data_IF_051582141141
#
_entry.id   IF_051582141141
#
_cell.length_a   1.000
_cell.length_b   1.000
_cell.length_c   1.000
_cell.angle_alpha   90.00
_cell.angle_beta   90.00
_cell.angle_gamma   90.00
#
_symmetry.space_group_name_H-M   'P 1'
#
loop_
_entity.id
_entity.type
_entity.pdbx_description
1 polymer ?
#
# COMPACT_ATOMS: atom_id res chain seq x y z
N UNK A 1 12.44 0.22 -25.09
CA UNK A 1 11.69 -1.38 -25.11
C UNK A 1 13.13 -1.90 -25.43
N UNK A 2 14.57 -1.51 -25.35
CA UNK A 2 15.26 -1.80 -25.92
C UNK A 2 16.42 -3.06 -24.88
N UNK A 3 16.25 -3.06 -23.90
CA UNK A 3 16.74 -4.16 -22.66
C UNK A 3 16.08 -5.48 -22.64
N UNK A 4 14.91 -5.75 -22.70
CA UNK A 4 14.03 -6.60 -22.58
C UNK A 4 13.49 -6.80 -21.04
N UNK A 5 14.23 -5.48 -20.05
CA UNK A 5 13.61 -5.58 -18.52
C UNK A 5 12.05 -5.33 -18.53
N UNK A 6 11.07 -4.96 -19.30
CA UNK A 6 9.91 -4.95 -19.39
C UNK A 6 9.26 -6.43 -18.29
N UNK A 7 9.74 -7.21 -18.67
CA UNK A 7 8.91 -8.32 -18.29
C UNK A 7 9.60 -8.76 -16.60
N UNK A 8 10.63 -8.56 -16.44
CA UNK A 8 11.70 -8.04 -14.91
C UNK A 8 10.70 -7.42 -14.23
N UNK A 9 10.41 -5.83 -14.65
CA UNK A 9 9.56 -4.98 -14.12
C UNK A 9 8.14 -5.56 -13.64
N UNK A 10 7.79 -6.39 -14.96
CA UNK A 10 5.84 -6.94 -14.81
C UNK A 10 6.55 -7.94 -13.90
N UNK A 11 7.19 -8.80 -13.98
CA UNK A 11 7.52 -10.00 -12.22
C UNK A 11 7.97 -9.62 -10.96
N UNK A 12 8.75 -8.57 -11.24
CA UNK A 12 8.54 -7.61 -10.43
C UNK A 12 7.42 -6.89 -8.77
N UNK A 13 7.09 -6.17 -10.19
CA UNK A 13 5.25 -5.47 -9.71
C UNK A 13 4.31 -6.50 -9.41
N UNK A 14 3.97 -7.19 -9.91
CA UNK A 14 3.39 -8.54 -9.57
C UNK A 14 3.46 -8.86 -8.32
N UNK A 15 5.18 -9.46 -7.87
CA UNK A 15 5.19 -9.94 -6.64
C UNK A 15 5.25 -9.14 -5.71
N UNK A 16 5.38 -7.82 -5.85
CA UNK A 16 4.93 -6.75 -4.57
C UNK A 16 3.43 -6.44 -4.78
N UNK A 17 2.50 -6.57 -5.96
CA UNK A 17 1.44 -6.35 -5.80
C UNK A 17 0.36 -7.58 -5.25
N UNK A 18 0.92 -8.82 -5.15
CA UNK A 18 0.94 -10.08 -4.25
C UNK A 18 0.68 -9.63 -3.13
N UNK A 19 1.73 -9.36 -2.31
CA UNK A 19 2.47 -8.89 -1.00
C UNK A 19 1.53 -7.74 -0.49
N UNK A 20 1.05 -6.65 -1.17
CA UNK A 20 0.13 -5.75 -0.80
C UNK A 20 -1.10 -6.41 -0.85
N UNK A 21 -1.81 -6.85 -1.91
CA UNK A 21 -3.01 -7.85 -1.99
C UNK A 21 -3.57 -8.53 -0.56
N UNK A 22 -2.11 -8.92 -0.12
CA UNK A 22 -2.29 -9.75 0.92
C UNK A 22 -2.90 -8.71 2.03
N UNK A 23 -2.13 -7.88 2.49
CA UNK A 23 -1.89 -7.01 3.50
C UNK A 23 -3.67 -6.26 3.58
N UNK A 24 -3.89 -5.81 2.04
CA UNK A 24 -5.46 -5.25 1.60
C UNK A 24 -5.87 -5.43 2.43
N UNK A 25 -6.19 -6.86 2.16
CA UNK A 25 -7.19 -7.81 2.60
C UNK A 25 -7.59 -7.92 3.97
N UNK A 26 -6.49 -8.30 4.64
CA UNK A 26 -6.89 -8.22 6.19
C UNK A 26 -7.29 -7.18 6.74
N UNK A 27 -6.35 -6.16 6.33
CA UNK A 27 -7.06 -4.65 7.09
C UNK A 27 -8.67 -4.11 6.21
N UNK A 28 -8.88 -5.03 5.15
CA UNK A 28 -10.25 -4.67 4.99
C UNK A 28 -10.70 -5.37 5.39
N UNK A 29 -10.75 -6.75 5.87
CA UNK A 29 -11.25 -8.27 6.99
C UNK A 29 -11.45 -7.31 7.94
N UNK A 30 -10.59 -6.96 8.58
CA UNK A 30 -10.87 -6.59 10.17
C UNK A 30 -11.56 -5.00 10.40
N UNK A 31 -11.45 -4.22 9.30
CA UNK A 31 -12.75 -3.13 9.26
C UNK A 31 -14.05 -3.14 9.01
N UNK A 32 -14.44 -4.58 8.31
CA UNK A 32 -15.40 -4.91 7.40
C UNK A 32 -16.03 -5.60 8.97
N UNK A 33 -15.23 -6.47 9.94
CA UNK A 33 -15.76 -7.01 11.37
C UNK A 33 -16.00 -6.21 11.91
N UNK A 34 -15.26 -5.31 12.27
CA UNK A 34 -15.33 -4.08 13.23
C UNK A 34 -16.49 -3.29 12.67
N UNK A 35 -17.28 -3.04 11.31
CA UNK A 35 -18.28 -2.16 11.18
C UNK A 35 -19.66 -2.93 11.44
N UNK A 36 -19.47 -4.03 11.04
CA UNK A 36 -20.76 -5.10 10.89
C UNK A 36 -20.83 -5.28 12.88
N UNK A 37 -19.85 -5.61 13.53
CA UNK A 37 -20.33 -5.10 15.01
C UNK A 37 -20.88 -4.09 15.88
N UNK A 38 -20.47 -2.83 15.31
CA UNK A 38 -20.96 -1.29 15.44
C UNK A 38 -22.19 -1.57 15.48
N UNK A 39 -22.61 -1.62 13.99
CA UNK A 39 -24.15 -1.96 13.32
C UNK A 39 -24.98 -2.53 13.99
N UNK A 40 -24.55 -4.07 14.35
CA UNK A 40 -25.47 -5.03 15.44
C UNK A 40 -25.60 -4.66 16.48
N UNK A 41 -24.23 -4.19 17.16
CA UNK A 41 -24.30 -3.68 18.88
C UNK A 41 -25.64 -3.26 19.05
N UNK A 42 -26.07 -2.01 18.46
CA UNK A 42 -27.17 -1.48 19.13
C UNK A 42 -28.63 -2.72 19.10
N UNK A 43 -28.26 -3.32 18.32
CA UNK A 43 -29.34 -3.96 17.94
C UNK A 43 -29.78 -4.98 19.52
N UNK A 44 -28.49 -5.96 19.77
CA UNK A 44 -28.36 -6.88 20.28
C UNK A 44 -28.53 -6.02 21.52
N UNK A 45 -27.49 -5.01 22.00
CA UNK A 45 -28.37 -4.24 23.31
C UNK A 45 -29.74 -4.05 23.54
N UNK A 46 -30.53 -3.69 22.38
CA UNK A 46 -32.25 -3.74 22.76
C UNK A 46 -33.00 -4.82 22.80
N UNK A 47 -32.15 -5.70 22.21
CA UNK A 47 -32.63 -7.23 22.39
C UNK A 47 -32.53 -7.69 23.70
N UNK A 48 -31.02 -7.62 25.07
CA UNK A 48 -30.64 -7.63 25.26
C UNK A 48 -31.88 -7.19 26.75
N UNK A 49 -31.96 -5.57 26.57
CA UNK A 49 -32.53 -4.69 27.53
C UNK A 49 -34.09 -5.10 27.80
N UNK A 50 -34.57 -5.94 26.54
CA UNK A 50 -35.96 -5.78 27.10
C UNK A 50 -36.18 -7.43 27.26
N UNK A 51 -35.35 -8.57 27.31
CA UNK A 51 -35.01 -9.47 27.54
C UNK A 51 -35.23 -9.44 29.08
N UNK A 52 -34.06 -8.67 29.81
CA UNK A 52 -33.89 -8.72 31.25
C UNK A 52 -34.99 -8.25 32.03
N UNK A 53 -35.91 -6.93 31.25
CA UNK A 53 -36.50 -6.39 31.48
C UNK A 53 -37.80 -7.64 31.92
N UNK A 54 -38.15 -8.24 31.15
CA UNK A 54 -39.38 -9.29 30.77
C UNK A 54 -38.60 -10.25 32.35
N UNK A 55 -37.44 -10.97 32.10
CA UNK A 55 -37.01 -11.39 33.23
C UNK A 55 -36.98 -10.93 34.74
N UNK A 56 -37.08 -9.34 34.74
CA UNK A 56 -37.07 -9.37 36.42
C UNK A 56 -38.70 -9.06 36.59
N UNK A 57 -39.66 -9.53 35.86
CA UNK A 57 -40.94 -9.44 36.47
C UNK A 57 -41.80 -7.98 35.85
N UNK A 58 -41.15 -7.42 35.09
CA UNK A 58 -41.67 -5.96 34.96
C UNK A 58 -43.01 -5.84 34.05
N UNK A 59 -43.63 -5.88 34.32
CA UNK A 59 -45.41 -5.59 33.43
C UNK A 59 -44.67 -4.80 32.01
N UNK A 60 -43.96 -5.33 31.38
CA UNK A 60 -43.96 -4.57 30.32
C UNK A 60 -45.25 -4.24 29.30
N UNK A 61 -45.78 -3.00 29.20
CA UNK A 61 -46.76 -2.49 28.48
C UNK A 61 -46.01 -1.58 26.86
N UNK A 62 -46.96 -2.09 25.81
CA UNK A 62 -46.75 -1.56 24.97
C UNK A 62 -45.94 -0.16 25.21
N UNK A 63 -46.52 1.06 25.49
CA UNK A 63 -45.74 2.08 25.87
C UNK A 63 -44.88 2.51 26.81
N UNK A 64 -44.22 1.55 27.30
CA UNK A 64 -42.84 1.47 27.43
C UNK A 64 -41.94 0.74 26.99
N UNK A 65 -42.46 -0.26 26.33
CA UNK A 65 -41.62 -0.56 24.92
C UNK A 65 -40.92 0.06 23.82
N UNK A 66 -42.16 0.83 23.46
CA UNK A 66 -42.07 1.85 22.52
C UNK A 66 -41.17 2.67 22.48
N UNK A 67 -41.09 3.50 24.36
CA UNK A 67 -40.49 4.53 25.09
C UNK A 67 -39.00 4.06 24.83
N UNK A 68 -38.76 2.61 25.44
CA UNK A 68 -37.61 2.44 25.42
C UNK A 68 -36.93 2.30 24.16
N UNK A 69 -37.66 1.78 23.04
CA UNK A 69 -36.87 1.64 22.04
C UNK A 69 -36.20 3.14 21.50
N UNK A 70 -37.28 3.96 21.31
CA UNK A 70 -37.23 5.23 21.22
C UNK A 70 -36.08 5.87 21.58
N UNK A 71 -36.10 5.94 23.14
CA UNK A 71 -34.31 5.90 24.11
C UNK A 71 -33.25 5.84 23.41
N UNK A 72 -33.26 4.46 23.21
CA UNK A 72 -31.93 3.82 22.63
C UNK A 72 -31.66 4.30 21.39
N UNK A 73 -32.76 4.41 20.28
CA UNK A 73 -32.72 4.89 19.06
C UNK A 73 -31.81 6.04 18.82
N UNK A 74 -32.14 7.51 19.74
CA UNK A 74 -31.78 8.22 20.04
C UNK A 74 -30.35 8.38 19.94
N UNK A 75 -29.98 6.76 21.16
CA UNK A 75 -28.32 6.75 21.83
C UNK A 75 -27.51 6.34 20.32
N UNK A 76 -27.89 5.19 19.82
CA UNK A 76 -27.79 4.81 17.81
C UNK A 76 -26.43 5.99 17.70
N UNK A 77 -26.65 6.72 17.55
CA UNK A 77 -26.20 8.66 16.83
C UNK A 77 -24.48 8.23 17.36
N UNK A 78 -24.82 9.10 18.47
CA UNK A 78 -23.28 9.27 19.46
C UNK A 78 -22.17 7.83 19.58
N UNK A 79 -22.85 6.63 19.53
CA UNK A 79 -22.26 5.20 19.44
C UNK A 79 -21.54 4.78 18.60
N UNK A 80 -22.29 5.99 17.24
CA UNK A 80 -21.73 5.49 16.10
C UNK A 80 -20.43 6.54 15.70
N UNK A 81 -20.73 7.17 16.10
CA UNK A 81 -19.80 9.01 15.20
C UNK A 81 -18.84 9.24 16.90
N UNK A 82 -18.50 8.63 17.75
CA UNK A 82 -17.73 8.70 18.53
C UNK A 82 -16.48 7.81 18.78
N UNK A 83 -16.70 6.65 18.51
CA UNK A 83 -15.55 5.93 18.26
C UNK A 83 -14.86 5.75 16.52
N UNK A 84 -15.75 6.55 15.65
CA UNK A 84 -15.25 7.24 14.53
C UNK A 84 -14.52 7.84 14.35
N UNK A 85 -15.22 9.51 15.15
CA UNK A 85 -13.91 10.49 15.70
C UNK A 85 -13.00 10.24 16.18
N UNK A 86 -12.77 9.70 17.03
CA UNK A 86 -11.28 9.43 17.90
C UNK A 86 -10.33 8.69 16.53
N UNK A 87 -10.78 7.38 15.85
CA UNK A 87 -9.86 6.95 14.87
C UNK A 87 -9.52 8.15 13.85
N UNK A 88 -10.63 9.22 13.48
CA UNK A 88 -10.25 10.23 13.06
C UNK A 88 -9.18 11.27 13.09
N UNK A 89 -9.18 11.68 14.60
CA UNK A 89 -8.26 12.04 15.18
C UNK A 89 -6.46 11.49 15.36
N UNK A 90 -6.95 9.98 15.85
CA UNK A 90 -5.59 9.62 15.64
C UNK A 90 -4.75 9.55 13.78
N UNK A 91 -5.63 9.67 13.30
CA UNK A 91 -5.33 9.75 11.60
C UNK A 91 -4.81 11.30 11.46
N UNK A 92 -5.68 11.55 12.15
CA UNK A 92 -5.16 13.29 11.63
C UNK A 92 -3.68 13.36 12.25
N UNK A 93 -3.47 12.76 13.52
CA UNK A 93 -2.70 13.21 14.29
C UNK A 93 -1.07 12.97 13.48
N UNK A 94 -1.26 11.39 13.24
CA UNK A 94 -0.36 10.95 12.31
C UNK A 94 0.52 11.45 10.93
N UNK A 95 -1.35 11.88 10.47
CA UNK A 95 -0.63 12.74 9.32
C UNK A 95 -0.22 14.30 9.34
N UNK A 96 -0.52 14.67 10.38
CA UNK A 96 0.24 16.17 11.16
C UNK A 96 1.55 15.87 11.43
N UNK A 97 2.18 14.61 11.81
CA UNK A 97 3.11 14.61 12.04
C UNK A 97 4.26 14.07 11.05
N UNK A 98 3.45 13.04 10.14
CA UNK A 98 4.03 13.17 8.80
C UNK A 98 4.18 14.38 7.88
N UNK A 99 3.55 15.67 8.13
CA UNK A 99 3.61 16.71 7.47
C UNK A 99 4.55 17.53 7.76
N UNK A 100 5.10 17.66 9.57
CA UNK A 100 5.92 18.38 10.38
C UNK A 100 6.87 17.61 9.92
N UNK A 101 7.38 16.07 9.92
CA UNK A 101 8.49 15.51 9.45
C UNK A 101 8.70 16.15 7.82
N UNK A 102 8.16 16.07 7.01
CA UNK A 102 8.59 16.58 5.90
C UNK A 102 8.60 17.91 5.36
N UNK A 103 7.88 18.89 6.19
CA UNK A 103 8.63 20.13 6.34
C UNK A 103 9.43 20.58 7.06
N UNK A 104 10.35 19.73 8.00
CA UNK A 104 10.96 19.81 7.93
C UNK A 104 12.85 19.27 8.05
N UNK A 105 12.08 18.40 6.85
CA UNK A 105 13.51 17.67 5.75
C UNK A 105 14.11 18.94 5.16
N UNK A 106 15.34 19.21 5.24
CA UNK A 106 16.47 19.91 4.78
C UNK A 106 16.05 20.39 3.46
N UNK A 107 15.91 21.45 2.84
CA UNK A 107 16.05 21.71 1.71
C UNK A 107 17.19 21.59 0.78
N UNK A 108 16.11 20.44 -0.59
CA UNK A 108 17.07 20.03 -1.59
C UNK A 108 17.36 21.07 -2.53
N UNK A 109 18.71 21.47 -2.43
CA UNK A 109 19.00 22.01 -3.31
C UNK A 109 18.17 21.63 -5.07
N UNK A 110 17.94 22.71 -5.51
CA UNK A 110 16.63 22.26 -6.68
C UNK A 110 18.05 22.63 -7.94
N UNK A 111 18.45 21.53 -8.49
CA UNK A 111 19.84 21.25 -9.23
C UNK A 111 18.59 21.43 -10.88
N UNK A 112 18.88 22.83 -10.86
CA UNK A 112 17.71 23.29 -12.20
C UNK A 112 19.14 22.72 -13.09
N UNK A 113 18.97 21.55 -13.52
CA UNK A 113 19.68 21.54 -15.14
C UNK A 113 20.10 22.43 -16.40
N UNK A 114 20.15 23.53 -16.10
CA UNK A 114 20.54 24.56 -17.41
C UNK A 114 20.96 24.14 -18.58
N UNK A 115 20.17 23.01 -19.28
CA UNK A 115 20.75 22.59 -20.52
C UNK A 115 21.15 23.88 -21.29
N UNK A 116 22.29 24.15 -21.04
CA UNK A 116 23.00 24.73 -21.63
C UNK A 116 23.99 24.20 -22.85
N UNK A 117 24.13 24.21 -23.69
CA UNK A 117 25.02 23.33 -24.74
C UNK A 117 26.40 23.99 -25.34
N UNK A 118 27.37 22.75 -24.50
CA UNK A 118 28.66 23.01 -24.87
C UNK A 118 29.29 23.23 -23.37
N UNK A 119 30.26 21.96 -22.53
CA UNK A 119 31.44 22.14 -22.85
C UNK A 119 31.99 20.61 -22.26
N UNK A 120 33.10 20.17 -22.27
CA UNK A 120 33.88 19.34 -22.27
C UNK A 120 34.13 18.64 -20.51
N UNK A 121 33.26 17.30 -19.84
CA UNK A 121 34.30 16.81 -19.81
C UNK A 121 35.21 17.24 -17.93
N UNK A 122 34.74 16.10 -17.43
CA UNK A 122 35.65 16.02 -15.73
C UNK A 122 36.24 16.94 -15.00
N UNK A 123 35.06 16.74 -13.95
CA UNK A 123 35.30 16.63 -12.44
C UNK A 123 34.00 16.65 -11.53
N UNK A 124 33.05 17.00 -12.38
CA UNK A 124 31.43 16.60 -11.53
C UNK A 124 30.93 15.41 -11.37
N UNK A 125 31.16 14.75 -12.11
CA UNK A 125 31.15 13.48 -12.03
C UNK A 125 31.59 12.68 -10.97
N UNK A 126 32.92 12.67 -10.58
CA UNK A 126 33.45 12.44 -9.47
C UNK A 126 32.55 12.47 -7.68
N UNK A 127 32.34 14.08 -7.97
CA UNK A 127 31.32 14.33 -6.98
C UNK A 127 30.06 13.55 -6.61
N UNK A 128 29.14 13.36 -7.97
CA UNK A 128 28.46 12.41 -7.47
C UNK A 128 28.37 11.71 -7.60
N UNK A 129 29.56 10.56 -7.32
CA UNK A 129 30.04 9.17 -6.95
C UNK A 129 30.22 9.03 -5.52
N UNK A 130 30.86 10.32 -5.36
CA UNK A 130 30.71 10.85 -3.61
C UNK A 130 29.86 10.92 -3.19
N UNK A 131 29.36 11.74 -3.47
CA UNK A 131 27.90 11.95 -3.06
C UNK A 131 26.95 10.93 -3.07
N UNK A 132 26.84 10.11 -3.85
CA UNK A 132 26.43 8.85 -3.37
C UNK A 132 26.72 8.14 -2.83
N UNK A 133 27.86 7.87 -1.81
CA UNK A 133 28.77 7.08 -1.18
C UNK A 133 28.44 7.76 0.04
N UNK A 134 28.03 8.82 0.17
CA UNK A 134 27.96 9.25 1.76
C UNK A 134 26.43 9.43 2.26
N UNK A 135 25.47 8.80 1.47
CA UNK A 135 23.98 8.75 1.96
C UNK A 135 23.66 10.15 2.28
N UNK A 136 22.55 11.10 1.05
CA UNK A 136 21.32 11.71 1.56
C UNK A 136 20.69 12.25 0.54
N UNK A 137 20.47 11.39 -0.76
CA UNK A 137 19.95 11.89 -1.75
C UNK A 137 18.86 11.37 -2.34
N UNK A 138 18.83 9.53 -1.82
CA UNK A 138 17.57 8.58 -2.33
C UNK A 138 16.68 8.99 -1.83
N UNK A 139 15.54 9.28 -2.28
CA UNK A 139 14.00 9.28 -1.63
C UNK A 139 13.92 7.94 -1.40
N UNK A 140 14.56 7.25 -0.36
CA UNK A 140 14.10 6.06 0.06
C UNK A 140 12.39 5.26 0.08
N UNK A 141 12.01 4.86 -1.17
CA UNK A 141 11.49 4.38 -1.13
C UNK A 141 11.48 2.75 -0.19
N UNK A 142 10.63 2.71 1.31
CA UNK A 142 11.05 1.92 2.10
C UNK A 142 10.69 0.46 1.36
N UNK A 143 11.53 -0.58 1.26
CA UNK A 143 11.70 -1.78 0.94
C UNK A 143 11.03 -2.55 -0.46
N UNK A 144 11.97 -2.47 -0.64
CA UNK A 144 12.48 -2.66 -2.53
C UNK A 144 14.03 -2.83 -2.63
N UNK A 145 14.31 -3.75 -1.83
CA UNK A 145 16.05 -4.09 -2.23
C UNK A 145 16.02 -5.01 -3.45
N UNK A 146 16.36 -4.77 -4.62
CA UNK A 146 16.02 -5.36 -6.35
C UNK A 146 17.73 -5.76 -5.74
N UNK A 147 18.02 -6.93 -5.79
CA UNK A 147 19.27 -7.56 -5.64
C UNK A 147 19.39 -8.03 -7.40
N UNK A 148 20.71 -7.76 -7.66
CA UNK A 148 20.52 -8.02 -8.99
C UNK A 148 21.88 -9.03 -8.95
N UNK A 149 21.48 -10.42 -9.83
CA UNK A 149 22.46 -11.38 -10.11
C UNK A 149 23.79 -10.71 -11.60
N UNK A 150 24.38 -11.08 -10.37
CA UNK A 150 25.44 -10.11 -11.86
C UNK A 150 25.68 -11.37 -12.77
N UNK A 151 24.61 -10.73 -14.34
CA UNK A 151 24.86 -12.14 -15.06
C UNK A 151 26.36 -12.44 -15.77
N UNK A 152 26.48 -13.55 -15.14
CA UNK A 152 28.20 -14.36 -15.48
C UNK A 152 28.03 -15.14 -16.44
N UNK A 153 26.64 -15.31 -16.72
CA UNK A 153 26.30 -17.19 -17.50
C UNK A 153 26.15 -16.85 -18.82
N UNK A 154 25.82 -15.15 -19.40
CA UNK A 154 25.51 -15.20 -20.39
C UNK A 154 26.78 -15.30 -21.63
N UNK A 155 28.00 -15.43 -20.98
CA UNK A 155 29.12 -15.30 -21.95
C UNK A 155 29.54 -16.45 -22.65
N UNK A 156 28.74 -17.51 -22.00
CA UNK A 156 29.21 -18.97 -22.25
C UNK A 156 28.52 -19.92 -23.41
N UNK A 157 27.60 -18.90 -23.60
CA UNK A 157 26.71 -19.66 -24.77
C UNK A 157 27.17 -19.20 -25.83
N UNK A 158 27.70 -18.53 -26.42
CA UNK A 158 28.48 -17.46 -27.91
C UNK A 158 29.27 -18.71 -28.44
N UNK A 159 29.98 -19.56 -27.85
CA UNK A 159 31.15 -20.18 -28.67
C UNK A 159 30.50 -21.88 -29.01
N UNK A 160 30.03 -22.07 -30.09
CA UNK A 160 29.98 -23.57 -30.55
C UNK A 160 29.67 -22.79 -32.05
N UNK A 161 30.87 -23.48 -33.48
CA UNK A 161 30.58 -23.11 -34.80
C UNK A 161 30.28 -24.37 -35.30
N UNK A 162 29.58 -24.65 -36.14
CA UNK A 162 28.59 -25.69 -37.09
C UNK A 162 28.18 -25.15 -38.40
N UNK A 163 29.64 -24.37 -39.68
CA UNK A 163 29.19 -25.28 -40.27
C UNK A 163 28.72 -26.76 -41.06
N UNK A 164 27.99 -25.37 -42.39
CA UNK A 164 27.56 -25.93 -43.52
C UNK A 164 26.92 -27.49 -43.86
N UNK A 165 25.95 -27.42 -44.39
CA UNK A 165 25.52 -28.58 -45.28
C UNK A 165 24.06 -28.38 -45.99
N UNK A 166 23.90 -28.28 -46.87
CA UNK A 166 22.70 -28.78 -47.78
C UNK A 166 21.33 -28.77 -47.77
N UNK A 167 20.25 -27.69 -48.15
CA UNK A 167 19.30 -28.02 -48.06
C UNK A 167 18.99 -28.46 -49.55
N UNK A 168 18.38 -29.89 -49.47
CA UNK A 168 17.72 -30.76 -50.13
C UNK A 168 16.01 -30.13 -50.10
N UNK A 169 15.62 -29.58 -51.08
CA UNK A 169 14.04 -29.45 -51.66
C UNK A 169 13.80 -31.00 -52.07
N UNK A 170 12.16 -31.09 -51.27
CA UNK A 170 11.54 -31.72 -51.96
C UNK A 170 9.79 -31.19 -52.33
N UNK A 171 10.07 -31.06 -53.83
CA UNK A 171 8.69 -30.35 -54.89
C UNK A 171 7.71 -31.43 -53.61
N UNK A 172 6.38 -30.28 -53.58
CA UNK A 172 4.86 -30.85 -54.15
C UNK A 172 4.30 -29.49 -54.55
N UNK A 173 3.70 -30.06 -55.72
CA UNK A 173 3.01 -28.91 -56.87
C UNK A 173 2.92 -27.46 -57.28
#
# INVERSE_FOLDING_TARGET
KFMSWERLFEAGAEDLRREEMGHLTRMHKARAVFQVLLTVAPQVVTCITFAAAYGMGSDMRADDVFAGFAALSVLRMPLTIMPLALARLIELKVSADRINAFLLTGEHRRIVHDVDAGDAGTDDDKAYVAAMEERELAIMVPRVTVEYEAAADAEAAAEQPTQDSDVAKPSNE
#
